data_IF_369952596464
#
_entry.id   IF_369952596464
#
_cell.length_a   1.000
_cell.length_b   1.000
_cell.length_c   1.000
_cell.angle_alpha   90.00
_cell.angle_beta   90.00
_cell.angle_gamma   90.00
#
_symmetry.space_group_name_H-M   'P 1'
#
loop_
_entity.id
_entity.type
_entity.pdbx_description
1 polymer ?
#
# COMPACT_ATOMS: atom_id res chain seq x y z
N UNK A 1 -1.79 -21.07 9.49
CA UNK A 1 -3.25 -21.45 9.33
C UNK A 1 -4.08 -21.29 8.30
N UNK A 2 -3.23 -20.92 6.97
CA UNK A 2 -4.31 -20.98 5.50
C UNK A 2 -5.19 -20.14 5.46
N UNK A 3 -5.23 -19.21 5.92
CA UNK A 3 -6.56 -18.50 5.50
C UNK A 3 -6.79 -17.94 4.32
N UNK A 4 -5.89 -17.67 3.71
CA UNK A 4 -5.80 -17.17 1.99
C UNK A 4 -5.32 -18.61 1.15
N UNK A 5 -5.48 -19.62 1.71
CA UNK A 5 -5.25 -20.66 0.84
C UNK A 5 -5.99 -20.92 -0.41
N UNK A 6 -5.25 -21.44 -1.49
CA UNK A 6 -6.15 -21.37 -2.78
C UNK A 6 -6.07 -19.76 -3.50
N UNK A 7 -5.59 -18.35 -2.95
CA UNK A 7 -6.38 -17.29 -3.24
C UNK A 7 -4.70 -17.01 -3.95
N UNK A 8 -4.95 -15.82 -4.88
CA UNK A 8 -4.36 -14.84 -5.73
C UNK A 8 -3.79 -13.55 -5.22
N UNK A 9 -2.92 -13.03 -4.87
CA UNK A 9 -2.88 -11.76 -4.24
C UNK A 9 -1.89 -10.78 -5.27
N UNK A 10 -2.22 -10.01 -5.68
CA UNK A 10 -1.32 -8.95 -6.43
C UNK A 10 -1.42 -7.21 -5.33
N UNK A 11 0.04 -7.47 -4.91
CA UNK A 11 0.53 -6.64 -4.25
C UNK A 11 1.39 -5.49 -4.63
N UNK A 12 1.11 -4.17 -5.21
CA UNK A 12 2.05 -3.11 -5.84
C UNK A 12 3.01 -2.75 -5.09
N UNK A 13 3.75 -2.43 -5.41
CA UNK A 13 5.26 -2.04 -4.58
C UNK A 13 5.34 -3.00 -3.43
N UNK A 14 5.27 -4.05 -4.14
CA UNK A 14 5.64 -5.77 -3.14
C UNK A 14 6.94 -6.06 -2.94
N UNK A 15 7.90 -5.16 -3.41
CA UNK A 15 9.55 -5.32 -2.91
C UNK A 15 10.19 -4.66 -1.72
N UNK A 16 9.41 -4.01 -1.38
CA UNK A 16 10.22 -3.74 0.07
C UNK A 16 8.70 -3.03 1.41
N UNK A 17 9.82 -3.06 2.30
CA UNK A 17 8.57 -2.30 3.45
C UNK A 17 7.18 -2.79 3.48
N UNK A 18 6.23 -2.39 3.52
CA UNK A 18 5.03 -2.50 4.15
C UNK A 18 4.50 -4.03 2.79
N UNK A 19 4.58 -3.25 1.78
CA UNK A 19 3.94 -4.36 1.44
C UNK A 19 4.79 -5.81 0.80
N UNK A 20 6.26 -5.74 1.01
CA UNK A 20 7.15 -7.03 1.30
C UNK A 20 6.89 -8.18 2.18
N UNK A 21 6.47 -7.22 3.69
CA UNK A 21 6.27 -8.07 4.25
C UNK A 21 5.05 -8.31 4.41
N UNK A 22 3.89 -7.57 3.88
CA UNK A 22 2.36 -8.02 3.46
C UNK A 22 2.45 -9.55 2.24
N UNK A 23 3.19 -9.93 1.31
CA UNK A 23 3.80 -10.82 0.22
C UNK A 23 3.69 -11.74 1.44
N UNK A 24 5.31 -11.26 2.24
CA UNK A 24 5.57 -12.92 3.15
C UNK A 24 4.53 -13.31 3.74
N UNK A 25 3.77 -12.44 4.56
CA UNK A 25 2.51 -12.93 5.32
C UNK A 25 1.52 -13.40 4.59
N UNK A 26 1.36 -12.99 3.43
CA UNK A 26 0.63 -14.09 2.64
C UNK A 26 0.58 -15.36 2.33
N UNK A 27 2.03 -15.38 1.85
CA UNK A 27 2.71 -16.50 1.43
C UNK A 27 2.71 -17.86 2.63
N UNK A 28 3.15 -16.94 3.53
CA UNK A 28 2.67 -17.97 5.56
C UNK A 28 1.16 -18.44 5.16
N UNK A 29 0.17 -17.72 4.95
CA UNK A 29 -1.27 -17.83 4.86
C UNK A 29 -1.64 -18.70 3.63
N UNK A 30 -0.85 -18.99 2.78
CA UNK A 30 -1.04 -20.16 1.65
C UNK A 30 -1.47 -19.18 0.34
N UNK A 31 -1.29 -17.97 0.41
CA UNK A 31 -1.93 -17.42 -1.08
C UNK A 31 -0.70 -17.62 -2.08
N UNK A 32 -0.79 -17.40 -3.58
CA UNK A 32 0.40 -17.13 -4.42
C UNK A 32 0.24 -15.96 -4.69
N UNK A 33 1.32 -14.88 -4.70
CA UNK A 33 1.36 -13.62 -4.70
C UNK A 33 2.28 -13.45 -5.92
N UNK A 34 1.73 -11.86 -6.48
CA UNK A 34 2.38 -11.35 -7.79
C UNK A 34 2.47 -10.13 -7.22
N UNK A 35 4.04 -9.80 -7.09
CA UNK A 35 5.07 -8.24 -6.50
C UNK A 35 5.03 -7.74 -7.97
N UNK A 36 4.80 -5.97 -7.43
CA UNK A 36 5.59 -5.41 -8.55
C UNK A 36 6.48 -4.69 -7.63
N UNK A 37 7.05 -3.28 -8.56
CA UNK A 37 8.10 -3.19 -8.19
C UNK A 37 8.83 -2.26 -9.42
N UNK A 38 9.24 -1.07 -9.34
CA UNK A 38 10.12 -0.44 -10.60
C UNK A 38 11.57 -0.59 -11.26
N UNK A 39 11.90 -1.15 -10.00
CA UNK A 39 13.57 -1.20 -9.95
C UNK A 39 13.68 -3.47 -10.26
N UNK A 40 14.25 -3.45 -11.47
CA UNK A 40 14.55 -5.19 -11.69
C UNK A 40 15.50 -5.92 -10.58
N UNK A 41 16.01 -5.31 -10.18
CA UNK A 41 17.30 -5.93 -9.39
C UNK A 41 16.51 -6.07 -7.80
N UNK A 42 15.64 -5.23 -7.18
CA UNK A 42 14.63 -5.18 -6.10
C UNK A 42 13.76 -6.23 -6.22
N UNK A 43 13.10 -6.33 -7.38
CA UNK A 43 11.99 -6.80 -7.60
C UNK A 43 12.28 -8.67 -7.60
N UNK A 44 13.73 -8.87 -8.34
CA UNK A 44 14.50 -10.41 -8.07
C UNK A 44 14.65 -10.35 -6.61
N UNK A 45 15.13 -10.11 -6.13
CA UNK A 45 15.69 -10.05 -4.96
C UNK A 45 14.53 -10.43 -4.16
N UNK A 46 13.44 -9.40 -4.30
CA UNK A 46 12.09 -10.03 -3.45
C UNK A 46 11.32 -11.12 -3.87
N UNK A 47 11.42 -11.61 -4.57
CA UNK A 47 11.53 -12.74 -4.99
C UNK A 47 11.73 -14.14 -4.54
N UNK A 48 13.17 -13.59 -5.01
CA UNK A 48 14.37 -14.62 -4.44
C UNK A 48 13.86 -14.84 -2.62
N UNK A 49 13.73 -13.91 -1.81
CA UNK A 49 13.29 -14.36 -1.03
C UNK A 49 11.97 -14.92 -0.02
N UNK A 50 11.05 -14.92 -1.32
CA UNK A 50 10.25 -14.81 -1.09
C UNK A 50 9.40 -16.87 -1.76
N UNK A 51 10.23 -16.82 -2.48
CA UNK A 51 10.19 -18.26 -2.70
C UNK A 51 9.27 -18.57 -4.18
N UNK A 52 9.06 -20.01 -4.03
CA UNK A 52 8.47 -20.33 -5.45
C UNK A 52 6.92 -20.03 -5.60
N UNK A 53 5.77 -19.43 -4.99
CA UNK A 53 4.85 -19.21 -5.18
C UNK A 53 4.65 -17.79 -5.40
N UNK A 54 5.69 -16.68 -5.23
CA UNK A 54 5.75 -15.62 -5.32
C UNK A 54 6.63 -15.19 -7.07
N UNK A 55 5.82 -14.48 -7.37
CA UNK A 55 6.35 -13.78 -8.97
C UNK A 55 6.04 -12.50 -8.82
N UNK A 56 7.01 -11.64 -9.86
CA UNK A 56 7.71 -10.34 -9.35
C UNK A 56 7.23 -10.01 -11.05
N UNK A 57 6.79 -8.70 -11.13
CA UNK A 57 6.15 -7.67 -12.39
C UNK A 57 7.16 -6.59 -12.50
N UNK A 58 7.83 -6.05 -13.33
CA UNK A 58 8.54 -4.92 -13.31
C UNK A 58 7.36 -3.46 -14.10
N UNK A 59 7.15 -2.67 -13.00
CA UNK A 59 6.07 -1.42 -12.93
C UNK A 59 6.18 -0.74 -12.05
N UNK A 60 6.20 0.58 -12.44
CA UNK A 60 6.44 1.93 -11.93
C UNK A 60 4.83 2.32 -11.93
N UNK A 61 4.52 2.21 -11.07
CA UNK A 61 2.87 2.97 -10.59
C UNK A 61 2.60 4.07 -10.71
N UNK A 62 4.13 5.33 -11.30
CA UNK A 62 3.68 6.32 -11.62
C UNK A 62 3.96 6.49 -13.21
N UNK A 63 4.36 5.32 -14.01
CA UNK A 63 3.97 5.51 -15.26
C UNK A 63 3.18 4.69 -16.08
N UNK A 64 2.36 5.65 -16.43
CA UNK A 64 0.76 5.35 -17.24
C UNK A 64 0.85 4.06 -18.16
N UNK A 65 2.18 4.12 -19.01
CA UNK A 65 2.47 2.98 -20.36
C UNK A 65 2.55 1.68 -18.95
N UNK A 66 2.92 1.39 -17.90
CA UNK A 66 3.75 0.40 -17.11
C UNK A 66 2.05 -0.34 -16.72
N UNK A 67 1.50 0.86 -16.52
CA UNK A 67 0.02 0.90 -15.05
C UNK A 67 -1.18 -0.08 -16.33
N UNK A 68 -0.99 0.53 -17.59
CA UNK A 68 -1.88 -0.06 -18.61
C UNK A 68 -1.74 -1.43 -18.90
N UNK A 69 -0.21 -1.81 -19.18
CA UNK A 69 0.43 -3.41 -19.23
C UNK A 69 -0.18 -3.86 -17.97
N UNK A 70 0.02 -3.71 -17.31
CA UNK A 70 -0.01 -4.78 -15.74
C UNK A 70 -0.97 -5.41 -16.12
N UNK A 71 -2.05 -5.58 -16.61
CA UNK A 71 -3.03 -6.22 -16.35
C UNK A 71 -2.69 -7.98 -17.34
N UNK A 72 -2.56 -7.21 -18.38
CA UNK A 72 -1.70 -8.30 -19.10
C UNK A 72 -0.47 -8.92 -18.87
N UNK A 73 0.37 -8.60 -17.96
CA UNK A 73 0.95 -9.35 -17.59
C UNK A 73 0.63 -9.99 -16.08
N UNK A 74 -0.16 -9.33 -15.62
CA UNK A 74 -0.97 -10.66 -14.35
C UNK A 74 -1.18 -11.92 -15.19
N UNK A 75 -2.07 -11.56 -16.72
CA UNK A 75 -3.30 -12.28 -16.61
C UNK A 75 -2.02 -13.59 -17.53
N UNK A 76 -0.87 -13.32 -17.79
CA UNK A 76 0.00 -14.34 -18.22
C UNK A 76 0.18 -15.38 -16.84
N UNK A 77 0.52 -15.16 -15.73
CA UNK A 77 0.77 -15.62 -14.49
C UNK A 77 -0.56 -16.33 -13.96
N UNK A 78 -1.66 -15.54 -14.23
CA UNK A 78 -3.13 -16.12 -13.15
C UNK A 78 -4.30 -15.56 -14.20
N UNK A 79 -5.59 -16.34 -14.32
CA UNK A 79 -6.65 -15.44 -14.75
C UNK A 79 -7.66 -14.77 -14.40
N UNK A 80 -7.30 -15.03 -12.71
CA UNK A 80 -7.77 -14.42 -11.79
C UNK A 80 -6.95 -13.98 -10.37
N UNK A 81 -7.63 -12.96 -10.13
CA UNK A 81 -7.16 -11.86 -8.73
C UNK A 81 -8.00 -11.75 -7.76
N UNK A 82 -7.65 -12.72 -6.54
CA UNK A 82 -8.69 -13.01 -5.30
C UNK A 82 -8.40 -11.34 -4.73
N UNK A 83 -7.49 -10.72 -4.59
CA UNK A 83 -6.88 -9.88 -3.76
C UNK A 83 -5.96 -8.90 -3.94
N UNK A 84 -6.17 -7.52 -4.36
CA UNK A 84 -5.42 -6.53 -4.79
C UNK A 84 -4.97 -5.98 -3.55
N UNK A 85 -3.77 -5.50 -3.20
CA UNK A 85 -3.24 -4.43 -2.63
C UNK A 85 -2.83 -3.14 -3.38
N UNK A 86 -3.52 -2.23 -3.42
CA UNK A 86 -2.87 -0.87 -3.87
C UNK A 86 -1.90 -0.30 -3.14
N UNK A 87 -0.52 -0.88 -2.60
CA UNK A 87 0.34 -0.29 -2.20
C UNK A 87 1.47 0.88 -2.20
N UNK A 88 2.04 0.81 -3.61
CA UNK A 88 2.86 1.04 -4.13
C UNK A 88 2.77 3.12 -3.59
N UNK A 89 3.78 3.64 -3.27
CA UNK A 89 3.50 4.68 -3.32
C UNK A 89 4.81 5.65 -2.94
N UNK A 90 4.88 7.05 -2.67
CA UNK A 90 6.01 7.68 -2.48
C UNK A 90 5.25 8.45 -1.10
N UNK A 91 6.53 9.08 -0.40
CA UNK A 91 6.22 9.93 0.19
C UNK A 91 7.46 11.57 0.03
N UNK A 92 7.01 12.11 -1.27
CA UNK A 92 8.28 13.40 -1.26
C UNK A 92 7.35 15.01 -0.63
N UNK A 93 8.03 15.09 0.20
CA UNK A 93 7.51 16.21 1.44
C UNK A 93 8.44 17.87 0.59
N UNK A 94 7.95 19.03 1.08
CA UNK A 94 8.77 20.28 0.86
C UNK A 94 8.19 21.01 1.51
N UNK A 95 8.11 22.36 2.31
CA UNK A 95 7.43 23.44 2.68
C UNK A 95 6.25 23.56 1.34
N UNK A 96 5.01 24.44 1.92
CA UNK A 96 4.00 24.24 0.98
C UNK A 96 3.94 25.27 -0.21
N UNK A 97 4.90 26.41 0.31
CA UNK A 97 5.56 27.65 -0.54
C UNK A 97 6.71 27.50 -1.49
N UNK A 98 7.75 26.01 -1.64
CA UNK A 98 8.83 25.32 -1.93
C UNK A 98 8.17 24.11 -2.81
N UNK A 99 6.60 23.79 -2.66
CA UNK A 99 6.17 22.76 -3.56
C UNK A 99 6.42 22.68 -4.84
N UNK A 100 7.66 22.13 -5.57
CA UNK A 100 7.16 22.40 -7.50
C UNK A 100 6.27 21.35 -7.84
N UNK A 101 5.84 21.53 -8.77
CA UNK A 101 4.30 20.88 -9.85
C UNK A 101 4.96 19.61 -10.06
N UNK A 102 6.39 19.49 -10.19
CA UNK A 102 7.07 18.00 -10.53
C UNK A 102 7.07 17.28 -9.18
N UNK A 103 6.97 17.75 -7.87
CA UNK A 103 6.84 17.48 -6.90
C UNK A 103 5.61 17.20 -5.93
N UNK A 104 4.52 18.01 -6.78
CA UNK A 104 3.14 17.89 -6.72
C UNK A 104 2.78 16.49 -7.38
N UNK A 105 3.08 16.90 -8.67
CA UNK A 105 2.79 15.37 -9.84
C UNK A 105 3.38 14.18 -9.59
N UNK A 106 4.62 13.60 -8.76
CA UNK A 106 4.98 12.91 -8.58
C UNK A 106 4.29 11.96 -7.82
N UNK A 107 3.83 12.68 -6.13
CA UNK A 107 2.95 12.16 -5.44
C UNK A 107 1.78 11.93 -5.93
N UNK A 108 1.21 12.98 -7.04
CA UNK A 108 -0.34 12.52 -7.55
C UNK A 108 -0.41 11.60 -8.72
N UNK A 109 0.61 11.08 -9.51
CA UNK A 109 1.01 10.40 -9.98
C UNK A 109 1.06 9.07 -9.37
N UNK A 110 2.04 8.73 -8.61
CA UNK A 110 2.42 7.66 -7.91
C UNK A 110 1.06 7.21 -6.61
N UNK A 111 0.41 8.02 -6.12
CA UNK A 111 0.01 7.66 -4.80
C UNK A 111 -1.76 7.60 -5.01
N UNK A 112 -2.29 8.36 -6.13
CA UNK A 112 -3.25 8.41 -6.73
C UNK A 112 -3.87 7.95 -8.06
N UNK A 113 -3.15 8.09 -8.71
CA UNK A 113 -3.60 8.45 -10.38
C UNK A 113 -3.12 6.80 -10.71
N UNK A 114 -2.14 6.55 -10.45
CA UNK A 114 -1.59 5.26 -10.21
C UNK A 114 -2.21 4.03 -9.35
N UNK A 115 -2.85 4.29 -8.96
CA UNK A 115 -3.38 3.38 -7.74
C UNK A 115 -5.32 3.21 -8.18
N UNK A 116 -5.76 4.45 -8.76
CA UNK A 116 -6.69 4.21 -9.53
C UNK A 116 -6.81 3.72 -10.70
N UNK A 117 -5.93 3.80 -11.90
CA UNK A 117 -6.08 3.06 -12.79
C UNK A 117 -5.44 1.58 -13.11
N UNK A 118 -4.65 1.31 -11.96
CA UNK A 118 -3.89 -0.26 -10.92
C UNK A 118 -5.15 -0.83 -10.73
N UNK A 119 -6.29 -0.12 -10.01
CA UNK A 119 -7.51 -1.21 -9.87
C UNK A 119 -8.54 -1.12 -11.04
N UNK A 120 -8.69 0.15 -11.62
CA UNK A 120 -9.47 0.07 -12.90
C UNK A 120 -9.09 -1.15 -13.62
N UNK A 121 -8.08 -0.98 -13.80
CA UNK A 121 -7.04 -2.42 -15.09
C UNK A 121 -6.95 -4.06 -14.27
N UNK A 122 -6.94 -3.91 -13.50
CA UNK A 122 -7.13 -5.16 -12.61
C UNK A 122 -8.40 -5.95 -12.45
N UNK A 123 -9.36 -4.33 -12.34
CA UNK A 123 -10.92 -5.15 -12.07
C UNK A 123 -11.76 -6.14 -12.69
N UNK A 124 -11.35 -6.37 -13.96
CA UNK A 124 -12.18 -7.66 -14.90
C UNK A 124 -11.09 -8.63 -14.35
N UNK A 125 -10.33 -8.86 -13.75
CA UNK A 125 -9.51 -10.31 -13.23
C UNK A 125 -9.88 -10.41 -11.67
N UNK A 126 -10.68 -9.68 -11.02
CA UNK A 126 -11.12 -9.68 -9.64
C UNK A 126 -12.61 -10.87 -9.96
N UNK A 127 -12.71 -11.21 -8.89
CA UNK A 127 -13.92 -12.21 -9.01
C UNK A 127 -14.97 -11.60 -7.88
N UNK A 128 -16.18 -11.95 -8.50
CA UNK A 128 -17.13 -11.75 -7.21
C UNK A 128 -17.25 -12.53 -5.98
N UNK A 129 -16.66 -11.39 -4.77
CA UNK A 129 -16.15 -11.76 -3.44
C UNK A 129 -14.93 -11.42 -3.03
N UNK A 130 -13.96 -10.81 -4.35
CA UNK A 130 -12.54 -10.40 -4.27
C UNK A 130 -12.65 -9.16 -3.13
N UNK A 131 -11.23 -8.80 -2.73
CA UNK A 131 -10.89 -7.97 -1.66
C UNK A 131 -10.03 -7.10 -2.52
N UNK A 132 -10.19 -5.59 -2.63
CA UNK A 132 -9.19 -4.45 -2.49
C UNK A 132 -8.72 -3.74 -1.38
N UNK A 133 -7.25 -3.49 -1.14
CA UNK A 133 -7.09 -2.72 -0.21
C UNK A 133 -6.21 -1.81 -0.48
N UNK A 134 -6.44 -0.59 -0.12
CA UNK A 134 -5.89 0.58 -0.57
C UNK A 134 -4.79 1.28 0.65
N UNK A 135 -3.77 1.59 0.50
CA UNK A 135 -2.75 1.61 1.29
C UNK A 135 -2.75 3.75 1.47
N UNK A 136 -3.60 3.94 2.40
CA UNK A 136 -3.52 5.52 3.11
C UNK A 136 -2.14 5.63 3.82
N UNK A 137 -2.94 6.96 4.68
CA UNK A 137 -1.95 7.37 5.67
C UNK A 137 -3.01 8.05 6.81
N UNK A 138 -2.07 8.06 8.16
CA UNK A 138 -2.59 9.06 9.23
C UNK A 138 -2.62 10.29 8.98
N UNK A 139 -2.13 10.60 8.17
CA UNK A 139 -1.67 12.32 7.66
C UNK A 139 -3.01 13.14 7.25
N UNK A 140 -3.87 12.09 6.11
CA UNK A 140 -4.93 12.69 6.14
C UNK A 140 -6.08 13.03 7.06
N UNK A 141 -5.98 12.88 8.38
CA UNK A 141 -6.70 13.37 9.85
C UNK A 141 -5.71 14.27 10.53
N UNK A 142 -4.27 14.58 10.40
CA UNK A 142 -3.51 15.20 10.95
C UNK A 142 -3.16 16.02 10.19
N UNK A 143 -3.06 17.30 10.57
CA UNK A 143 -1.84 18.30 9.44
C UNK A 143 -0.34 17.57 10.09
N UNK A 144 0.53 17.78 9.29
CA UNK A 144 2.24 18.10 9.51
C UNK A 144 2.58 18.66 8.43
N UNK A 145 3.28 19.92 9.01
CA UNK A 145 4.31 20.68 7.98
C UNK A 145 4.96 19.81 6.72
N UNK A 146 5.25 20.37 5.46
CA UNK A 146 5.61 19.67 4.71
C UNK A 146 4.70 18.54 3.69
N UNK A 147 3.87 18.39 4.21
CA UNK A 147 2.91 16.91 3.62
C UNK A 147 1.99 17.44 2.97
N UNK A 148 1.62 18.75 2.69
CA UNK A 148 0.86 19.07 2.08
C UNK A 148 0.27 17.88 0.49
N UNK A 149 0.82 18.26 -0.42
CA UNK A 149 0.46 17.24 -1.49
C UNK A 149 0.69 15.89 -0.98
N UNK A 150 1.34 15.23 -0.08
CA UNK A 150 1.22 13.63 -0.20
C UNK A 150 0.18 13.87 0.74
N UNK A 151 -0.30 14.41 1.28
CA UNK A 151 -1.53 14.22 2.62
C UNK A 151 -3.15 14.23 1.53
N UNK A 152 -2.55 15.10 0.15
CA UNK A 152 -3.80 15.54 -0.38
C UNK A 152 -4.00 13.93 -1.41
N UNK A 153 -2.92 14.01 -1.98
CA UNK A 153 -3.10 12.40 -2.69
C UNK A 153 -3.37 11.37 -2.20
N UNK A 154 -3.07 11.27 -0.91
CA UNK A 154 -3.69 10.03 0.45
C UNK A 154 -4.78 10.34 0.19
N UNK A 155 -5.22 11.77 0.60
CA UNK A 155 -6.81 11.64 0.95
C UNK A 155 -7.54 11.43 -0.05
N UNK A 156 -7.07 11.34 -1.53
CA UNK A 156 -7.81 11.22 -2.84
C UNK A 156 -8.01 9.57 -2.66
N UNK A 157 -7.11 8.74 -2.07
CA UNK A 157 -6.88 7.46 -1.98
C UNK A 157 -8.38 6.75 -1.50
N UNK A 158 -8.85 7.91 -0.02
CA UNK A 158 -9.56 7.30 0.99
C UNK A 158 -10.85 7.87 0.14
N UNK A 159 -10.83 8.28 -0.22
CA UNK A 159 -12.16 8.91 -1.07
C UNK A 159 -12.54 8.09 -2.02
N UNK A 160 -11.82 7.19 -3.02
CA UNK A 160 -11.29 6.58 -3.81
C UNK A 160 -12.56 5.13 -3.40
N UNK A 161 -11.63 4.54 -1.81
CA UNK A 161 -12.22 3.83 -1.61
C UNK A 161 -13.31 3.08 -1.08
N UNK A 162 -14.16 4.47 -0.14
CA UNK A 162 -15.49 4.36 -0.34
C UNK A 162 -16.43 4.07 -1.08
N UNK A 163 -16.22 4.84 -2.32
CA UNK A 163 -16.76 5.05 -3.63
C UNK A 163 -16.66 3.56 -4.31
N UNK A 164 -15.92 3.41 -4.38
CA UNK A 164 -15.43 1.96 -5.25
C UNK A 164 -16.06 0.69 -3.87
N UNK A 165 -16.14 0.89 -2.72
CA UNK A 165 -17.18 0.07 -1.73
C UNK A 165 -18.13 -0.13 -2.48
N UNK A 166 -19.20 1.11 -2.74
CA UNK A 166 -20.42 0.76 -2.96
C UNK A 166 -21.03 0.57 -4.71
N UNK A 167 -19.80 1.19 -5.15
CA UNK A 167 -19.86 0.77 -7.08
C UNK A 167 -19.92 -0.50 -6.86
N UNK A 168 -18.64 -1.46 -5.85
CA UNK A 168 -18.52 -2.75 -6.41
C UNK A 168 -19.02 -4.10 -5.30
N UNK A 169 -20.13 -3.50 -4.49
CA UNK A 169 -20.93 -4.12 -3.25
C UNK A 169 -21.63 -5.42 -3.94
N UNK A 170 -22.69 -4.93 -5.41
CA UNK A 170 -23.28 -5.76 -6.36
C UNK A 170 -22.59 -6.84 -6.52
N UNK A 171 -20.95 -6.84 -6.88
CA UNK A 171 -20.25 -8.21 -7.16
C UNK A 171 -19.36 -8.59 -6.12
N UNK A 172 -20.54 -8.09 -4.38
CA UNK A 172 -19.71 -8.79 -3.21
C UNK A 172 -17.72 -8.62 -3.00
N UNK A 173 -17.15 -7.25 -4.11
CA UNK A 173 -16.08 -7.12 -3.54
C UNK A 173 -16.02 -5.91 -2.62
N UNK A 174 -15.41 -6.40 -1.53
CA UNK A 174 -14.96 -5.68 -0.54
C UNK A 174 -13.68 -4.62 -1.00
N UNK A 175 -13.98 -3.40 -0.48
CA UNK A 175 -13.15 -2.30 -0.56
C UNK A 175 -12.97 -1.43 0.66
N UNK A 176 -11.16 -1.75 1.19
CA UNK A 176 -10.91 -1.17 2.75
C UNK A 176 -9.60 -0.59 2.06
N UNK A 177 -9.40 0.43 3.36
CA UNK A 177 -8.14 1.72 3.16
C UNK A 177 -7.35 1.18 5.00
N UNK A 178 -6.02 0.94 4.30
CA UNK A 178 -5.28 1.29 5.64
C UNK A 178 -4.55 1.96 5.43
N UNK A 179 -4.71 3.16 7.17
CA UNK A 179 -3.61 3.82 7.39
C UNK A 179 -2.71 4.32 8.04
N UNK A 180 -1.50 3.60 7.64
CA UNK A 180 -0.29 3.34 8.47
C UNK A 180 0.23 4.94 9.33
N UNK A 181 0.87 4.69 9.99
CA UNK A 181 1.29 5.95 11.63
C UNK A 181 3.22 5.83 11.02
N UNK A 182 3.62 5.91 12.09
CA UNK A 182 4.92 6.08 12.05
C UNK A 182 5.77 4.43 11.94
N UNK A 183 5.85 3.58 10.31
CA UNK A 183 6.44 2.35 10.32
C UNK A 183 7.72 2.75 9.87
N UNK A 184 8.58 1.52 10.47
CA UNK A 184 10.07 1.27 10.12
C UNK A 184 9.77 0.59 8.83
N UNK A 185 10.34 1.70 8.22
CA UNK A 185 10.27 1.06 6.24
C UNK A 185 11.28 1.88 5.72
N UNK A 186 11.93 1.45 4.79
CA UNK A 186 12.74 2.22 3.43
C UNK A 186 12.35 3.73 3.44
N UNK A 187 11.23 4.38 3.57
CA UNK A 187 10.70 5.27 2.91
C UNK A 187 11.80 6.20 4.03
N UNK A 188 12.46 6.30 5.11
CA UNK A 188 12.89 7.28 5.66
C UNK A 188 13.92 7.42 5.10
N UNK A 189 14.39 6.31 4.70
CA UNK A 189 16.31 6.71 4.32
C UNK A 189 16.11 7.37 3.10
N UNK A 190 14.74 7.46 2.18
CA UNK A 190 15.14 8.71 1.11
C UNK A 190 14.47 10.06 1.32
N UNK A 191 14.16 10.35 2.61
CA UNK A 191 14.16 11.74 3.08
C UNK A 191 15.21 12.54 2.95
N UNK A 192 16.29 12.40 2.76
CA UNK A 192 17.56 13.08 2.44
C UNK A 192 18.14 13.35 3.30
N UNK A 193 17.95 12.91 4.85
CA UNK A 193 18.54 13.41 5.83
C UNK A 193 19.96 12.90 6.34
N UNK A 194 20.83 13.47 6.90
CA UNK A 194 22.10 12.62 7.82
C UNK A 194 21.30 11.47 8.63
N UNK A 195 22.58 10.67 9.14
CA UNK A 195 21.76 9.69 9.89
C UNK A 195 21.75 10.11 10.97
N UNK A 196 22.56 10.86 12.36
CA UNK A 196 21.98 11.74 13.08
C UNK A 196 20.63 12.86 13.40
N UNK A 197 20.39 13.76 12.01
CA UNK A 197 19.25 14.19 11.89
C UNK A 197 18.19 13.15 11.84
N UNK A 198 18.33 11.95 11.22
CA UNK A 198 17.00 10.84 11.02
C UNK A 198 16.59 10.23 12.61
N UNK A 199 17.89 10.24 13.29
CA UNK A 199 17.84 9.68 14.51
C UNK A 199 16.61 10.16 15.76
N UNK A 200 17.36 11.55 15.18
CA UNK A 200 16.57 12.73 16.11
C UNK A 200 14.99 13.01 15.71
N UNK A 201 15.28 12.44 14.30
CA UNK A 201 13.78 12.77 13.83
C UNK A 201 13.16 11.16 14.37
N UNK A 202 13.59 10.10 14.12
CA UNK A 202 12.85 9.08 14.62
C UNK A 202 12.74 9.13 16.21
N UNK A 203 13.47 9.59 17.38
CA UNK A 203 13.28 9.38 18.70
C UNK A 203 12.15 10.85 18.86
N UNK A 204 12.05 11.64 18.19
CA UNK A 204 10.61 13.02 18.79
C UNK A 204 9.47 12.36 17.97
N UNK A 205 9.41 11.42 16.93
CA UNK A 205 8.09 10.67 16.42
C UNK A 205 8.02 9.96 17.18
N UNK A 206 8.53 9.07 18.08
CA UNK A 206 8.61 7.58 18.64
C UNK A 206 8.39 8.59 20.47
N UNK A 207 8.52 9.04 20.41
CA UNK A 207 8.04 10.06 21.81
C UNK A 207 6.70 10.78 21.75
N UNK A 208 5.93 10.96 20.50
CA UNK A 208 4.17 11.34 20.38
C UNK A 208 3.85 10.28 19.93
N UNK A 209 4.62 8.79 19.64
CA UNK A 209 3.12 7.80 20.00
C UNK A 209 3.08 6.87 20.89
N UNK A 210 1.58 6.83 21.41
CA UNK A 210 1.31 6.31 22.34
C UNK A 210 1.79 5.46 23.05
N UNK A 211 1.89 4.11 22.18
CA UNK A 211 2.65 2.55 21.95
C UNK A 211 4.28 2.91 22.31
N UNK A 212 4.72 4.00 22.26
CA UNK A 212 6.24 4.48 22.52
C UNK A 212 7.19 3.54 21.88
N UNK A 213 6.23 3.06 20.45
CA UNK A 213 7.60 2.66 19.31
C UNK A 213 7.03 2.82 18.02
N UNK A 214 7.88 2.74 17.35
CA UNK A 214 7.17 2.63 15.38
C UNK A 214 6.52 1.00 15.21
N UNK A 215 5.81 1.39 15.01
CA UNK A 215 5.48 0.13 14.29
C UNK A 215 6.20 -0.38 13.11
N UNK A 216 5.68 -2.09 12.91
CA UNK A 216 6.73 -2.45 11.39
C UNK A 216 5.99 -2.48 10.81
N UNK A 217 6.58 -2.93 9.48
CA UNK A 217 6.11 -3.46 8.32
C UNK A 217 4.90 -4.74 8.39
N UNK A 218 5.28 -5.71 9.48
CA UNK A 218 4.12 -6.68 9.91
C UNK A 218 3.25 -6.47 10.98
N UNK A 219 3.01 -5.46 11.71
CA UNK A 219 2.26 -4.74 12.06
C UNK A 219 0.90 -4.40 11.17
N UNK A 220 1.52 -3.78 10.49
CA UNK A 220 0.44 -3.26 8.80
C UNK A 220 -0.17 -4.31 8.04
N UNK A 221 1.14 -5.41 7.57
CA UNK A 221 0.53 -6.40 7.28
C UNK A 221 -0.83 -7.84 7.80
N UNK A 222 -0.67 -7.61 9.26
CA UNK A 222 -1.59 -8.51 9.61
C UNK A 222 -2.71 -7.64 9.53
N UNK A 223 -3.15 -6.24 9.76
CA UNK A 223 -4.07 -5.96 9.20
C UNK A 223 -4.23 -6.19 7.66
N UNK A 224 -3.60 -6.56 6.84
CA UNK A 224 -3.70 -6.69 5.75
C UNK A 224 -4.21 -7.60 4.99
N UNK A 225 -3.62 -8.82 6.01
CA UNK A 225 -4.09 -10.28 6.13
C UNK A 225 -5.41 -9.87 6.65
N UNK A 226 -6.37 -9.46 7.70
CA UNK A 226 -7.46 -9.85 8.12
C UNK A 226 -8.73 -9.21 7.09
N UNK A 227 -7.84 -7.79 6.16
CA UNK A 227 -8.95 -7.28 5.41
C UNK A 227 -9.07 -8.13 4.14
N UNK A 228 -7.96 -8.89 3.90
CA UNK A 228 -8.31 -10.00 2.71
C UNK A 228 -8.47 -10.93 2.76
N UNK A 229 -8.42 -11.48 4.06
CA UNK A 229 -9.37 -13.05 5.01
C UNK A 229 -11.07 -12.84 4.58
N UNK A 230 -11.68 -13.80 5.24
CA UNK A 230 -12.95 -14.23 5.41
C UNK A 230 -13.34 -13.32 6.92
N UNK A 231 -12.57 -13.10 7.51
CA UNK A 231 -12.45 -12.56 8.54
C UNK A 231 -13.15 -11.41 8.95
N UNK A 232 -12.92 -10.87 7.61
CA UNK A 232 -13.45 -8.96 7.58
C UNK A 232 -15.04 -9.04 6.19
N UNK A 233 -15.11 -10.43 6.02
CA UNK A 233 -16.37 -10.68 5.24
C UNK A 233 -17.72 -9.84 5.59
N UNK A 234 -17.42 -8.48 6.83
CA UNK A 234 -18.95 -7.64 6.68
C UNK A 234 -18.05 -6.79 6.61
N UNK A 235 -17.32 -6.16 6.16
CA UNK A 235 -16.18 -4.96 6.22
C UNK A 235 -16.24 -4.58 4.59
N UNK A 236 -16.76 -3.35 4.25
CA UNK A 236 -16.22 -2.45 3.30
C UNK A 236 -16.19 -1.14 3.29
N UNK A 237 -15.15 -0.37 2.27
CA UNK A 237 -15.36 1.14 2.51
C UNK A 237 -15.09 1.62 4.27
N UNK A 238 -14.50 0.89 4.75
CA UNK A 238 -13.64 1.20 5.95
C UNK A 238 -12.62 1.60 5.89
N UNK A 239 -11.59 2.53 7.07
CA UNK A 239 -10.23 2.75 7.33
C UNK A 239 -10.17 1.96 8.27
N UNK A 240 -8.90 1.41 8.20
CA UNK A 240 -8.01 0.85 9.56
C UNK A 240 -6.59 1.33 9.93
N UNK A 241 -6.29 2.73 10.81
CA UNK A 241 -5.21 2.84 11.29
C UNK A 241 -4.58 1.77 11.91
N UNK A 242 -3.51 1.64 11.62
CA UNK A 242 -2.12 1.06 12.10
C UNK A 242 -0.98 2.18 12.45
N UNK A 243 -1.26 2.72 13.78
CA UNK A 243 -0.56 3.94 14.08
C UNK A 243 0.00 4.11 15.54
N UNK A 244 -0.20 3.06 16.50
CA UNK A 244 0.12 3.16 18.04
C UNK A 244 -0.76 3.87 18.80
N UNK A 245 -1.72 4.68 17.80
CA UNK A 245 -2.66 5.54 18.37
C UNK A 245 -2.35 6.81 17.83
N UNK A 246 -1.39 7.29 17.17
CA UNK A 246 -0.79 8.67 17.29
C UNK A 246 -1.61 9.23 16.47
N UNK A 247 -2.93 8.92 15.91
CA UNK A 247 -3.87 9.91 14.85
C UNK A 247 -4.83 10.00 16.37
N UNK A 248 -4.64 10.05 17.33
CA UNK A 248 -5.64 10.03 18.46
C UNK A 248 -4.86 11.42 19.52
N UNK A 249 -3.82 11.76 19.35
CA UNK A 249 -2.91 12.62 20.38
C UNK A 249 -3.26 14.08 19.38
N UNK A 250 -3.46 15.29 20.73
CA UNK A 250 -3.32 16.17 19.96
C UNK A 250 -2.13 16.76 20.01
#
# INVERSE_FOLDING_TARGET
>A
MNRLKGKTAVITGGNSGIGLATAQLFLEEGARVIITGRRADAVKQAIESLGSEAFGIISDAGNMTDVRTLPGEVKKITPQVDILFANAGVGLFAPFNETSEDLFDSNLNVNFKGVFFTVQGLLPLIPNGGSILLNSTILVHSGLETTAAYSASKGAVLALGKTLAIELASRKIRVNSISPGPISTPIYNKMGMTEDVLKEFAAAVQAKVPLKRFGESRDVAQVALFLASDDSSFMTGSEVSVDGGKSKTF
#
